data_IF_536517369683
#
_entry.id   IF_536517369683
#
_cell.length_a   1.000
_cell.length_b   1.000
_cell.length_c   1.000
_cell.angle_alpha   90.00
_cell.angle_beta   90.00
_cell.angle_gamma   90.00
#
_symmetry.space_group_name_H-M   'P 1'
#
loop_
_entity.id
_entity.type
_entity.pdbx_description
1 polymer ?
#
# COMPACT_ATOMS: atom_id res chain seq x y z
N UNK A 1 11.19 -10.68 13.07
CA UNK A 1 11.57 -9.23 13.22
C UNK A 1 10.56 -8.37 12.27
N UNK A 2 9.75 -7.47 12.89
CA UNK A 2 8.71 -6.85 12.19
C UNK A 2 8.94 -5.83 11.10
N UNK A 3 8.54 -5.25 9.77
CA UNK A 3 9.09 -4.91 8.77
C UNK A 3 8.20 -3.54 8.67
N UNK A 4 9.12 -2.26 8.51
CA UNK A 4 8.54 -1.26 8.67
C UNK A 4 8.43 -0.63 7.17
N UNK A 5 7.05 -0.29 6.76
CA UNK A 5 7.19 0.33 5.01
C UNK A 5 6.24 1.20 5.54
N UNK A 6 6.77 2.01 4.22
CA UNK A 6 5.88 3.51 4.23
C UNK A 6 4.47 3.62 3.46
N UNK A 7 3.71 3.67 3.45
CA UNK A 7 2.62 3.72 2.63
C UNK A 7 2.79 5.20 1.55
N UNK A 8 2.81 5.22 0.71
CA UNK A 8 3.01 6.21 -0.56
C UNK A 8 1.59 6.38 -0.89
N UNK A 9 1.12 7.61 -1.43
CA UNK A 9 0.12 8.04 -1.61
C UNK A 9 -0.15 7.33 -3.31
N UNK A 10 1.13 7.04 -3.68
CA UNK A 10 0.60 6.60 -5.31
C UNK A 10 0.71 5.34 -5.45
N UNK A 11 0.80 4.17 -4.22
CA UNK A 11 0.80 3.06 -3.71
C UNK A 11 -0.93 3.03 -3.15
N UNK A 12 -1.42 3.84 -2.86
CA UNK A 12 -3.05 4.08 -2.12
C UNK A 12 -3.41 4.09 -3.53
N UNK A 13 -3.47 4.81 -4.15
CA UNK A 13 -4.07 5.40 -5.40
C UNK A 13 -4.07 4.43 -6.66
N UNK A 14 -3.11 3.10 -6.74
CA UNK A 14 -2.88 2.01 -7.72
C UNK A 14 -3.42 0.84 -6.87
N UNK A 15 -3.71 0.83 -5.46
CA UNK A 15 -4.44 0.01 -4.80
C UNK A 15 -6.21 0.01 -5.09
N UNK A 16 -6.50 1.33 -4.97
CA UNK A 16 -7.83 2.04 -5.29
C UNK A 16 -8.61 1.86 -6.55
N UNK A 17 -7.89 2.48 -7.31
CA UNK A 17 -8.05 2.72 -9.07
C UNK A 17 -8.42 1.53 -9.45
N UNK A 18 -9.38 0.49 -9.99
CA UNK A 18 -9.47 -0.63 -10.86
C UNK A 18 -8.92 -0.12 -12.46
N UNK A 19 -8.70 1.17 -12.84
CA UNK A 19 -8.25 1.12 -14.04
C UNK A 19 -6.56 2.04 -13.63
N UNK A 20 -5.97 1.60 -12.72
CA UNK A 20 -4.60 2.38 -12.74
C UNK A 20 -4.08 1.29 -13.72
N UNK A 21 -2.64 1.73 -14.14
CA UNK A 21 -1.91 0.38 -14.62
C UNK A 21 -1.48 -0.48 -14.03
N UNK A 22 -1.34 0.13 -12.90
CA UNK A 22 -0.52 -1.10 -11.69
C UNK A 22 -1.58 -1.74 -10.74
N UNK A 23 -2.98 -1.38 -11.16
CA UNK A 23 -3.67 -2.15 -9.82
C UNK A 23 -3.26 -3.12 -9.46
N UNK A 24 -3.26 -4.06 -10.58
CA UNK A 24 -2.95 -5.90 -10.65
C UNK A 24 -2.05 -5.64 -9.81
N UNK A 25 -0.72 -5.35 -9.87
CA UNK A 25 0.46 -5.40 -9.55
C UNK A 25 0.34 -5.17 -7.73
N UNK A 26 -0.36 -3.62 -7.52
CA UNK A 26 -0.63 -3.48 -6.39
C UNK A 26 -1.41 -4.56 -5.27
N UNK A 27 -2.62 -4.70 -6.05
CA UNK A 27 -3.71 -5.62 -5.52
C UNK A 27 -3.23 -6.59 -4.99
N UNK A 28 -2.55 -7.51 -5.82
CA UNK A 28 -1.59 -8.66 -5.74
C UNK A 28 -0.50 -8.63 -3.99
N UNK A 29 0.34 -7.41 -4.47
CA UNK A 29 0.88 -7.17 -3.59
C UNK A 29 0.77 -7.01 -2.28
N UNK A 30 -0.63 -6.23 -2.08
CA UNK A 30 -1.23 -5.92 -0.96
C UNK A 30 -1.63 -7.15 -0.50
N UNK A 31 -2.50 -8.05 -0.84
CA UNK A 31 -2.94 -8.96 -0.67
C UNK A 31 -1.32 -10.31 0.17
N UNK A 32 -0.49 -10.42 -0.62
CA UNK A 32 0.49 -11.29 -0.41
C UNK A 32 0.77 -11.01 0.93
N UNK A 33 1.08 -9.46 1.09
CA UNK A 33 1.62 -9.14 2.89
C UNK A 33 0.89 -9.87 3.95
N UNK A 34 2.04 -9.90 4.66
CA UNK A 34 2.10 -10.65 6.16
C UNK A 34 1.45 -9.39 7.21
N UNK A 35 0.19 -9.33 7.40
CA UNK A 35 -0.41 -8.28 8.15
C UNK A 35 0.45 -8.15 9.43
N UNK A 36 0.50 -9.70 9.63
CA UNK A 36 1.36 -9.71 11.32
C UNK A 36 2.63 -8.85 11.37
N UNK A 37 2.98 -8.97 10.65
CA UNK A 37 4.88 -9.17 10.43
C UNK A 37 4.88 -7.44 9.60
N UNK A 38 3.63 -6.89 9.51
CA UNK A 38 4.47 -5.37 9.23
C UNK A 38 3.79 -3.98 10.13
N UNK A 39 4.43 -3.11 9.61
CA UNK A 39 4.05 -1.90 10.90
C UNK A 39 4.24 -1.19 9.39
N UNK A 40 2.61 -0.96 8.70
CA UNK A 40 2.28 0.73 8.06
C UNK A 40 2.80 1.57 8.27
N UNK A 41 2.86 2.94 7.97
CA UNK A 41 3.61 4.04 8.43
C UNK A 41 2.86 4.86 7.19
N UNK A 42 2.49 6.04 7.81
CA UNK A 42 1.94 7.09 6.70
C UNK A 42 2.57 8.69 6.98
N UNK A 43 1.94 9.81 6.39
CA UNK A 43 1.71 10.89 6.96
C UNK A 43 0.62 11.59 6.70
N UNK A 44 -0.08 12.38 7.18
CA UNK A 44 -1.46 13.27 7.42
C UNK A 44 -1.52 13.86 5.92
N UNK A 45 -0.35 14.20 5.12
CA UNK A 45 -0.42 14.94 3.70
C UNK A 45 -1.06 14.20 2.49
N UNK A 46 -1.17 12.88 3.09
CA UNK A 46 -1.14 11.45 2.31
C UNK A 46 -3.29 11.51 2.06
N UNK A 47 -3.45 11.52 2.94
CA UNK A 47 -5.07 12.19 3.26
C UNK A 47 -5.59 13.28 3.32
N UNK A 48 -4.97 14.51 2.95
CA UNK A 48 -5.43 15.62 2.88
C UNK A 48 -5.59 16.18 1.14
#
# INVERSE_FOLDING_TARGET
MTTRLFLDASYVIALELTNDQNHQITLRRWQTLDKKKILLVTTSYIFD
#
